data_IF_600052969390
#
_entry.id   IF_600052969390
#
_cell.length_a   1.000
_cell.length_b   1.000
_cell.length_c   1.000
_cell.angle_alpha   90.00
_cell.angle_beta   90.00
_cell.angle_gamma   90.00
#
_symmetry.space_group_name_H-M   'P 1'
#
loop_
_entity.id
_entity.type
_entity.pdbx_description
1 polymer ?
#
# COMPACT_ATOMS: atom_id res chain seq x y z
N UNK A 1 24.12 -20.57 27.43
CA UNK A 1 25.18 -20.47 26.51
C UNK A 1 24.36 -20.34 25.13
N UNK A 2 24.81 -19.33 24.17
CA UNK A 2 24.59 -18.48 23.08
C UNK A 2 25.11 -19.57 21.95
N UNK A 3 24.10 -20.26 20.96
CA UNK A 3 24.19 -21.00 19.92
C UNK A 3 25.22 -19.87 18.63
N UNK A 4 26.15 -20.42 18.10
CA UNK A 4 26.95 -19.91 17.10
C UNK A 4 25.72 -19.27 16.02
N UNK A 5 25.63 -17.98 15.73
CA UNK A 5 24.67 -17.78 15.03
C UNK A 5 24.81 -17.80 13.18
N UNK A 6 24.94 -18.29 12.70
CA UNK A 6 25.39 -18.36 10.97
C UNK A 6 24.88 -16.47 10.40
N UNK A 7 26.06 -15.69 10.29
CA UNK A 7 25.99 -14.40 9.96
C UNK A 7 25.40 -14.30 8.43
N UNK A 8 25.91 -15.12 7.64
CA UNK A 8 25.24 -15.48 6.21
C UNK A 8 23.91 -15.68 5.99
N UNK A 9 23.05 -16.97 6.95
CA UNK A 9 22.07 -16.76 7.16
C UNK A 9 20.99 -15.73 7.27
N UNK A 10 21.63 -14.94 8.26
CA UNK A 10 20.79 -13.63 8.49
C UNK A 10 21.08 -12.94 7.71
N UNK A 11 22.11 -12.28 6.74
CA UNK A 11 22.20 -11.69 5.87
C UNK A 11 21.15 -11.71 5.08
N UNK A 12 21.40 -13.17 4.53
CA UNK A 12 20.13 -13.62 3.75
C UNK A 12 19.10 -12.95 4.04
N UNK A 13 18.60 -13.98 4.89
CA UNK A 13 16.80 -13.29 5.29
C UNK A 13 16.90 -11.69 5.28
N UNK A 14 17.39 -11.18 5.49
CA UNK A 14 17.51 -9.48 5.54
C UNK A 14 16.85 -9.02 4.33
N UNK A 15 18.18 -9.41 3.40
CA UNK A 15 18.30 -9.02 1.70
C UNK A 15 16.45 -9.43 1.28
N UNK A 16 16.36 -10.64 1.59
CA UNK A 16 14.93 -11.28 1.25
C UNK A 16 13.36 -11.16 1.87
N UNK A 17 13.87 -10.27 3.20
CA UNK A 17 12.90 -9.56 3.64
C UNK A 17 13.00 -7.91 3.06
N UNK A 18 13.46 -7.38 2.67
CA UNK A 18 13.58 -6.14 2.04
C UNK A 18 12.95 -6.16 0.45
N UNK A 19 14.13 -7.24 -0.07
CA UNK A 19 13.21 -7.35 -1.41
C UNK A 19 11.69 -7.72 -1.63
N UNK A 20 11.30 -8.34 -0.29
CA UNK A 20 9.73 -8.57 -0.58
C UNK A 20 9.02 -6.91 0.08
N UNK A 21 9.32 -6.42 0.92
CA UNK A 21 8.46 -5.02 1.04
C UNK A 21 8.74 -4.16 -0.38
N UNK A 22 9.93 -4.10 -0.86
CA UNK A 22 10.23 -3.39 -1.82
C UNK A 22 9.16 -3.60 -3.15
N UNK A 23 8.95 -5.23 -3.49
CA UNK A 23 8.21 -5.64 -3.99
C UNK A 23 6.45 -5.50 -3.84
N UNK A 24 6.17 -5.53 -2.62
CA UNK A 24 4.52 -4.94 -2.05
C UNK A 24 4.84 -3.44 -2.33
N UNK A 25 5.76 -2.86 -1.87
CA UNK A 25 5.47 -1.41 -2.24
C UNK A 25 4.69 -0.75 -3.97
N UNK A 26 5.76 -2.26 -4.08
CA UNK A 26 5.37 -1.52 -5.91
C UNK A 26 4.81 -1.82 -6.27
N UNK A 27 3.95 -3.41 -6.04
CA UNK A 27 2.79 -4.30 -6.18
C UNK A 27 1.37 -3.07 -5.98
N UNK A 28 1.70 -2.13 -4.69
CA UNK A 28 0.73 -1.36 -4.39
C UNK A 28 0.68 0.09 -5.68
N UNK A 29 1.65 0.28 -5.90
CA UNK A 29 2.16 2.00 -6.24
C UNK A 29 1.80 1.62 -7.90
N UNK A 30 2.29 0.39 -8.47
CA UNK A 30 1.72 -0.10 -9.97
C UNK A 30 1.24 -1.07 -10.45
N UNK A 31 0.60 -2.27 -9.30
CA UNK A 31 -0.31 -3.18 -9.33
C UNK A 31 -1.95 -2.71 -10.11
N UNK A 32 -1.70 -1.63 -9.73
CA UNK A 32 -3.56 -1.40 -9.78
C UNK A 32 -3.30 -0.69 -11.03
N UNK A 33 -4.40 -1.59 -11.87
CA UNK A 33 -4.31 -1.11 -13.35
C UNK A 33 -5.40 0.21 -13.18
N UNK A 34 -5.15 0.61 -14.58
CA UNK A 34 -5.87 2.23 -15.16
C UNK A 34 -7.74 2.09 -14.99
N UNK A 35 -8.36 1.04 -15.11
CA UNK A 35 -9.47 0.68 -14.45
C UNK A 35 -9.90 0.19 -13.21
N UNK A 36 -9.27 0.16 -12.39
CA UNK A 36 -9.39 0.24 -10.64
C UNK A 36 -8.57 1.44 -10.02
N UNK A 37 -7.97 1.76 -10.70
CA UNK A 37 -7.46 3.65 -10.01
C UNK A 37 -8.90 4.74 -10.85
N UNK A 38 -9.23 3.96 -11.69
CA UNK A 38 -10.53 5.02 -12.45
C UNK A 38 -11.78 4.18 -11.39
N UNK A 39 -12.16 3.40 -11.43
CA UNK A 39 -13.11 3.15 -10.25
C UNK A 39 -13.32 3.72 -8.78
N UNK A 40 -12.02 3.39 -8.26
CA UNK A 40 -12.08 3.82 -7.36
C UNK A 40 -11.72 5.55 -6.62
N UNK A 41 -11.33 6.04 -7.74
CA UNK A 41 -11.89 7.22 -8.22
C UNK A 41 -13.08 8.00 -7.99
N UNK A 42 -14.22 7.37 -9.26
CA UNK A 42 -15.35 7.78 -9.21
C UNK A 42 -16.22 7.11 -8.31
N UNK A 43 -15.73 6.54 -7.16
CA UNK A 43 -16.34 5.88 -5.66
C UNK A 43 -16.04 7.17 -5.20
N UNK A 44 -14.50 7.58 -4.66
CA UNK A 44 -13.94 8.95 -3.84
C UNK A 44 -14.90 9.74 -4.01
N UNK A 45 -15.47 10.38 -5.53
CA UNK A 45 -15.91 11.49 -6.10
C UNK A 45 -17.23 11.04 -5.63
N UNK A 46 -17.84 10.32 -5.99
CA UNK A 46 -19.86 9.78 -5.18
C UNK A 46 -19.61 10.36 -3.82
N UNK A 47 -18.80 9.79 -2.57
CA UNK A 47 -18.49 9.79 -1.67
C UNK A 47 -18.09 11.44 -0.90
N UNK A 48 -17.17 11.58 -1.93
CA UNK A 48 -17.14 13.07 -1.43
C UNK A 48 -18.59 14.34 -2.08
N UNK A 49 -19.10 13.64 -2.86
CA UNK A 49 -20.50 14.93 -3.18
C UNK A 49 -21.50 13.81 -2.40
N UNK A 50 -21.65 13.15 -1.76
CA UNK A 50 -22.97 12.88 -1.08
C UNK A 50 -22.41 13.51 0.62
N UNK A 51 -21.60 13.25 0.83
CA UNK A 51 -21.62 14.15 2.02
C UNK A 51 -21.55 15.74 2.16
N UNK A 52 -20.88 16.07 0.60
CA UNK A 52 -21.20 17.32 0.33
C UNK A 52 -22.78 17.81 0.21
N UNK A 53 -23.42 17.33 -0.61
CA UNK A 53 -24.90 17.10 -0.37
C UNK A 53 -25.50 17.59 1.23
N UNK A 54 -25.01 16.57 1.87
CA UNK A 54 -25.42 16.00 3.60
C UNK A 54 -24.72 17.92 4.62
N UNK A 55 -24.19 18.25 3.54
CA UNK A 55 -23.34 19.55 4.83
C UNK A 55 -24.42 20.44 4.81
N UNK A 56 -24.73 21.13 6.04
CA UNK A 56 -25.81 21.89 6.21
C UNK A 56 -25.54 23.72 6.61
N UNK A 57 -24.33 23.37 6.37
CA UNK A 57 -23.29 25.25 5.96
C UNK A 57 -22.83 25.33 5.11
N UNK A 58 -23.36 26.53 3.86
CA UNK A 58 -22.39 26.81 2.94
C UNK A 58 -21.35 27.69 3.77
N UNK A 59 -20.35 28.13 3.59
CA UNK A 59 -19.34 28.90 3.66
C UNK A 59 -20.04 29.80 2.83
#
# INVERSE_FOLDING_TARGET
>A
MSKPVNLNKHRKAKARAEKRAEADANAVRYGQSKADKARDATQAEKAARHLDQHKRDPE
#
